data_IF_300653515890
#
_entry.id   IF_300653515890
#
_cell.length_a   1.000
_cell.length_b   1.000
_cell.length_c   1.000
_cell.angle_alpha   90.00
_cell.angle_beta   90.00
_cell.angle_gamma   90.00
#
_symmetry.space_group_name_H-M   'P 1'
#
loop_
_entity.id
_entity.type
_entity.pdbx_description
1 polymer ?
#
# COMPACT_ATOMS: atom_id res chain seq x y z
N UNK A 1 2.59 -12.78 4.47
CA UNK A 1 1.77 -11.34 3.67
C UNK A 1 2.38 -10.42 4.94
N UNK A 2 1.85 -10.66 5.86
CA UNK A 2 2.86 -9.40 6.81
C UNK A 2 3.45 -9.19 7.10
N UNK A 3 4.96 -9.83 6.83
CA UNK A 3 6.20 -9.79 6.46
C UNK A 3 6.35 -8.29 5.63
N UNK A 4 5.90 -8.11 4.56
CA UNK A 4 5.78 -6.76 3.46
C UNK A 4 5.83 -5.62 4.46
N UNK A 5 5.49 -5.45 5.77
CA UNK A 5 5.62 -4.33 6.36
C UNK A 5 7.09 -3.94 6.62
N UNK A 6 8.03 -4.99 6.50
CA UNK A 6 9.32 -4.78 6.77
C UNK A 6 10.10 -4.02 5.23
N UNK A 7 9.36 -4.31 3.68
CA UNK A 7 9.82 -3.18 2.43
C UNK A 7 9.34 -2.30 3.29
N UNK A 8 8.91 -1.26 3.94
CA UNK A 8 9.06 -0.05 4.35
C UNK A 8 9.56 0.26 5.27
N UNK A 9 10.83 -0.32 5.43
CA UNK A 9 12.09 0.01 6.23
C UNK A 9 12.57 1.05 5.43
N UNK A 10 13.01 1.86 6.09
CA UNK A 10 14.00 3.05 5.38
C UNK A 10 15.14 3.61 6.45
N UNK A 11 16.01 3.12 6.50
CA UNK A 11 17.37 3.85 7.53
C UNK A 11 17.25 5.09 7.79
N UNK A 12 16.85 6.26 6.92
CA UNK A 12 17.31 7.35 7.10
C UNK A 12 16.15 8.32 8.03
N UNK A 13 15.11 7.82 8.71
CA UNK A 13 14.20 8.14 9.42
C UNK A 13 14.54 7.96 11.17
N UNK A 14 15.61 7.42 11.25
CA UNK A 14 15.57 7.17 12.97
C UNK A 14 14.68 6.56 13.87
N UNK A 15 14.26 7.03 14.58
CA UNK A 15 13.16 6.45 15.81
C UNK A 15 11.71 6.58 15.35
N UNK A 16 11.52 6.93 13.97
CA UNK A 16 10.26 7.32 12.87
C UNK A 16 10.13 5.97 12.47
N UNK A 17 11.02 4.93 11.85
CA UNK A 17 10.74 4.06 10.98
C UNK A 17 9.90 2.72 11.99
N UNK A 18 9.59 2.77 13.16
CA UNK A 18 8.92 1.47 13.89
C UNK A 18 7.47 2.32 13.66
N UNK A 19 7.08 3.50 13.73
CA UNK A 19 5.49 4.47 13.65
C UNK A 19 5.06 4.32 12.42
N UNK A 20 6.00 4.63 11.43
CA UNK A 20 5.53 4.31 9.96
C UNK A 20 5.59 3.07 9.43
N UNK A 21 6.21 1.94 10.14
CA UNK A 21 5.73 0.72 9.84
C UNK A 21 4.70 0.06 10.63
N UNK A 22 4.45 0.54 11.47
CA UNK A 22 3.49 0.21 12.42
C UNK A 22 1.74 0.61 11.64
N UNK A 23 2.07 1.64 11.35
CA UNK A 23 0.91 2.40 10.30
C UNK A 23 0.67 1.63 9.04
N UNK A 24 1.38 1.71 8.28
CA UNK A 24 1.16 0.50 7.01
C UNK A 24 0.99 -0.87 7.47
N UNK A 25 1.59 -1.59 8.82
CA UNK A 25 1.04 -2.81 8.69
C UNK A 25 -0.63 -2.82 9.50
N UNK A 26 -0.67 -1.59 9.55
CA UNK A 26 -2.36 -1.31 10.45
C UNK A 26 -3.00 -1.40 8.37
N UNK A 27 -2.58 -0.88 7.82
CA UNK A 27 -3.48 -0.47 6.76
C UNK A 27 -3.14 -1.65 5.96
N UNK A 28 -2.09 -2.35 6.12
CA UNK A 28 -1.93 -3.60 5.06
C UNK A 28 -2.91 -4.83 5.93
N UNK A 29 -3.12 -5.29 6.93
CA UNK A 29 -4.21 -5.66 7.59
C UNK A 29 -5.46 -5.22 7.60
N UNK A 30 -5.91 -4.02 7.48
CA UNK A 30 -7.39 -3.75 6.81
C UNK A 30 -7.59 -4.11 5.45
N UNK A 31 -6.48 -4.07 4.64
CA UNK A 31 -6.96 -4.44 3.19
C UNK A 31 -7.44 -6.05 3.32
N UNK A 32 -6.74 -6.39 3.84
CA UNK A 32 -6.43 -8.27 4.18
C UNK A 32 -8.04 -8.48 4.87
N UNK A 33 -8.49 -7.82 5.56
CA UNK A 33 -9.85 -7.86 6.69
C UNK A 33 -10.74 -7.48 5.62
N UNK A 34 -10.60 -6.65 5.09
CA UNK A 34 -11.84 -6.26 4.05
C UNK A 34 -12.05 -6.96 2.70
N UNK A 35 -10.67 -7.35 2.34
CA UNK A 35 -10.64 -8.48 1.43
C UNK A 35 -11.43 -9.53 1.40
N UNK A 36 -10.83 -10.34 2.37
CA UNK A 36 -11.58 -11.98 2.64
C UNK A 36 -12.86 -11.49 3.32
N UNK A 37 -13.70 -9.99 3.91
CA UNK A 37 -14.78 -9.58 3.97
C UNK A 37 -15.54 -10.00 2.47
N UNK A 38 -15.29 -9.44 1.34
CA UNK A 38 -15.56 -9.53 0.46
C UNK A 38 -16.52 -10.70 -0.38
N UNK A 39 -15.57 -11.77 0.19
CA UNK A 39 -16.08 -13.58 -0.43
C UNK A 39 -17.25 -13.30 0.38
N UNK A 40 -18.46 -12.68 1.06
CA UNK A 40 -19.58 -12.91 1.38
C UNK A 40 -20.39 -12.72 0.23
N UNK A 41 -20.63 -11.66 -0.54
CA UNK A 41 -21.21 -11.65 -2.05
C UNK A 41 -20.23 -11.29 -2.95
N UNK A 42 -20.37 -11.94 -4.06
CA UNK A 42 -19.14 -12.04 -5.18
C UNK A 42 -19.18 -10.49 -5.85
N UNK A 43 -20.76 -9.81 -5.68
CA UNK A 43 -20.58 -8.20 -6.44
C UNK A 43 -19.74 -7.61 -5.29
N UNK A 44 -19.27 -7.89 -3.82
CA UNK A 44 -18.78 -6.92 -3.30
C UNK A 44 -17.17 -6.74 -3.60
N UNK A 45 -16.56 -8.10 -4.43
CA UNK A 45 -15.11 -7.92 -4.58
C UNK A 45 -14.44 -6.69 -5.47
N UNK A 46 -15.24 -6.53 -6.73
CA UNK A 46 -14.46 -5.33 -6.90
C UNK A 46 -14.84 -3.78 -6.54
N UNK A 47 -16.02 -3.51 -5.59
CA UNK A 47 -16.28 -2.31 -4.82
C UNK A 47 -15.20 -2.29 -3.97
N UNK A 48 -15.12 -3.05 -3.00
CA UNK A 48 -14.16 -3.21 -2.13
C UNK A 48 -12.94 -2.97 -2.37
N UNK A 49 -12.41 -3.83 -3.58
CA UNK A 49 -10.95 -3.75 -3.92
C UNK A 49 -10.81 -2.30 -4.53
N UNK A 50 -11.71 -1.85 -5.33
CA UNK A 50 -11.59 -0.09 -5.42
C UNK A 50 -11.77 0.87 -4.21
N UNK A 51 -12.68 0.56 -3.45
CA UNK A 51 -12.36 1.31 -2.06
C UNK A 51 -10.85 1.48 -0.99
N UNK A 52 -10.71 0.24 -1.20
CA UNK A 52 -9.28 -0.15 -0.78
C UNK A 52 -8.31 0.67 -1.61
N UNK A 53 -8.31 0.65 -2.89
CA UNK A 53 -7.44 1.11 -3.66
C UNK A 53 -7.25 2.89 -3.41
N UNK A 54 -8.71 3.20 -3.72
CA UNK A 54 -9.03 4.70 -3.15
C UNK A 54 -8.34 5.01 -1.72
N UNK A 55 -8.86 4.23 -0.43
CA UNK A 55 -8.41 5.16 0.18
C UNK A 55 -6.82 4.83 1.05
N UNK A 56 -6.89 3.46 0.65
CA UNK A 56 -5.11 3.38 0.58
C UNK A 56 -4.35 4.43 0.05
N UNK A 57 -4.36 4.68 -1.61
CA UNK A 57 -3.72 5.79 -1.93
C UNK A 57 -3.91 6.78 -1.29
N UNK A 58 -5.12 7.61 -0.71
CA UNK A 58 -5.55 8.97 -0.23
C UNK A 58 -4.38 9.17 1.14
N UNK A 59 -4.56 8.07 2.05
CA UNK A 59 -3.59 7.69 3.16
C UNK A 59 -2.32 8.09 2.89
N UNK A 60 -1.63 6.80 1.72
CA UNK A 60 -0.46 7.29 1.64
C UNK A 60 0.26 8.61 1.22
N UNK A 61 -0.82 9.51 0.53
CA UNK A 61 -0.44 10.56 -0.10
C UNK A 61 -0.29 11.66 1.43
N UNK A 62 -1.52 11.31 1.94
CA UNK A 62 -1.60 12.49 3.33
C UNK A 62 -0.72 12.10 4.29
N UNK A 63 0.22 10.64 4.52
CA UNK A 63 1.12 10.64 5.50
C UNK A 63 2.65 10.64 4.52
N UNK A 64 3.00 11.42 3.31
CA UNK A 64 4.13 10.78 2.81
C UNK A 64 4.65 10.39 2.86
N UNK A 65 4.30 8.84 2.74
CA UNK A 65 5.19 7.64 2.68
C UNK A 65 5.81 7.59 1.54
N UNK A 66 6.78 7.24 1.18
CA UNK A 66 7.56 7.14 -0.08
C UNK A 66 7.28 5.73 -0.69
N UNK A 67 6.91 5.71 -2.18
CA UNK A 67 6.73 4.51 -2.78
C UNK A 67 7.35 3.07 -2.40
N UNK A 68 7.14 2.06 -2.66
CA UNK A 68 5.94 1.52 -3.30
C UNK A 68 4.59 1.12 -2.21
N UNK A 69 4.25 1.95 -1.83
CA UNK A 69 3.16 2.32 -0.54
C UNK A 69 1.73 1.26 -0.82
N UNK A 70 0.63 2.10 -1.51
CA UNK A 70 -0.22 1.32 -1.58
C UNK A 70 -0.40 0.01 -2.33
N UNK A 71 0.45 -0.30 -3.29
CA UNK A 71 0.64 -1.55 -3.73
C UNK A 71 0.39 -2.44 -3.04
N UNK A 72 0.99 -2.59 -1.86
CA UNK A 72 1.19 -4.14 -1.42
C UNK A 72 -0.62 -4.02 -0.04
N UNK A 73 -0.87 -3.11 0.14
CA UNK A 73 -2.39 -2.79 0.11
C UNK A 73 -3.27 -3.72 -0.35
N UNK A 74 -3.08 -3.36 -1.41
CA UNK A 74 -4.05 -3.74 -2.76
C UNK A 74 -4.25 -5.27 -2.61
N UNK A 75 -2.53 -5.84 -2.85
CA UNK A 75 -1.75 -7.19 -3.16
C UNK A 75 -2.94 -7.85 -2.02
N UNK A 76 -2.45 -7.20 -0.67
CA UNK A 76 -3.38 -8.03 0.57
C UNK A 76 -4.28 -8.20 0.26
N UNK A 77 -5.29 -6.76 -0.27
CA UNK A 77 -6.62 -7.27 -0.13
C UNK A 77 -7.04 -8.22 -1.17
N UNK A 78 -6.51 -8.25 -2.35
CA UNK A 78 -6.91 -9.07 -3.53
C UNK A 78 -6.69 -10.60 -3.36
N UNK A 79 -6.17 -10.51 -2.64
CA UNK A 79 -4.72 -12.04 -2.10
C UNK A 79 -6.32 -12.39 -0.96
N UNK A 80 -6.72 -11.31 0.13
CA UNK A 80 -7.84 -11.89 0.89
C UNK A 80 -9.20 -12.26 0.26
N UNK A 81 -9.41 -11.54 -0.46
CA UNK A 81 -10.50 -12.02 -1.50
C UNK A 81 -10.62 -13.14 -2.60
N UNK A 82 -9.19 -13.40 -2.57
CA UNK A 82 -9.29 -14.71 -3.62
C UNK A 82 -9.44 -15.73 -3.14
N UNK A 83 -9.41 -16.30 -1.75
CA UNK A 83 -9.75 -17.39 -1.28
C UNK A 83 -11.22 -16.99 -0.32
N UNK A 84 -11.85 -18.21 -0.77
CA UNK A 84 -12.95 -18.70 0.13
C UNK A 84 -13.04 -19.02 1.60
N UNK A 85 -13.34 -18.03 2.33
CA UNK A 85 -12.96 -18.31 3.74
C UNK A 85 -14.41 -18.32 4.32
N UNK A 86 -14.34 -18.93 5.48
CA UNK A 86 -15.23 -19.10 6.25
C UNK A 86 -15.50 -18.27 6.80
N UNK A 87 -16.45 -17.82 7.81
CA UNK A 87 -16.71 -15.98 8.83
C UNK A 87 -15.84 -16.62 10.01
N UNK A 88 -15.65 -17.95 10.63
CA UNK A 88 -14.96 -18.72 11.51
C UNK A 88 -13.57 -18.51 11.44
N UNK A 89 -12.84 -18.70 10.20
CA UNK A 89 -12.04 -18.43 10.12
C UNK A 89 -11.08 -17.19 9.61
N UNK A 90 -11.46 -15.82 9.60
CA UNK A 90 -11.30 -14.60 9.62
C UNK A 90 -10.40 -14.38 10.57
N UNK A 91 -10.56 -14.49 11.88
CA UNK A 91 -9.76 -14.33 12.83
C UNK A 91 -8.43 -15.25 13.00
N UNK A 92 -8.66 -16.12 12.66
CA UNK A 92 -7.16 -17.12 12.30
C UNK A 92 -6.11 -16.61 11.54
N UNK A 93 -6.64 -16.35 10.29
CA UNK A 93 -5.58 -15.68 9.73
C UNK A 93 -4.99 -14.67 9.46
N UNK A 94 -6.24 -13.62 10.28
CA UNK A 94 -5.71 -12.50 10.75
C UNK A 94 -4.93 -12.05 11.79
N UNK A 95 -4.96 -13.43 13.11
CA UNK A 95 -3.87 -13.47 14.14
C UNK A 95 -2.62 -13.73 13.37
N UNK A 96 -2.60 -14.69 12.67
CA UNK A 96 -0.91 -15.19 11.75
C UNK A 96 -0.67 -13.95 11.02
N UNK A 97 -1.37 -12.82 10.01
CA UNK A 97 -1.33 -12.19 9.27
C UNK A 97 -0.60 -10.87 10.60
N UNK A 98 -1.37 -10.55 11.82
CA UNK A 98 -1.08 -10.03 12.87
C UNK A 98 0.70 -10.12 13.59
N UNK A 99 1.26 -11.75 13.35
CA UNK A 99 2.44 -12.14 13.92
C UNK A 99 3.33 -11.66 12.49
N UNK A 100 3.09 -12.01 11.79
CA UNK A 100 4.44 -11.75 10.30
C UNK A 100 4.34 -10.04 10.75
N UNK A 101 3.15 -9.04 10.69
CA UNK A 101 3.78 -7.75 11.55
C UNK A 101 4.54 -7.51 12.42
N UNK A 102 4.02 -8.42 13.47
CA UNK A 102 5.30 -7.89 14.45
C UNK A 102 6.21 -8.28 14.30
N UNK A 103 6.77 -9.91 13.82
CA UNK A 103 8.08 -9.95 13.34
C UNK A 103 8.60 -9.00 12.91
N UNK A 104 8.10 -8.60 11.47
CA UNK A 104 8.38 -7.18 10.92
C UNK A 104 9.13 -6.52 11.26
N UNK A 105 8.22 -5.77 12.88
CA UNK A 105 8.47 -4.79 13.92
C UNK A 105 9.69 -4.89 14.46
N UNK A 106 9.63 -6.00 14.76
CA UNK A 106 10.81 -6.34 15.42
C UNK A 106 12.12 -6.49 15.05
N UNK A 107 12.23 -7.08 13.53
CA UNK A 107 12.90 -7.32 12.63
C UNK A 107 13.65 -5.29 12.35
N UNK A 108 12.96 -4.57 11.97
CA UNK A 108 13.36 -3.21 11.82
C UNK A 108 13.97 -2.54 12.86
N UNK A 109 13.06 -3.00 14.57
CA UNK A 109 13.90 -2.35 15.32
C UNK A 109 15.33 -2.98 15.95
N UNK A 110 15.54 -4.38 15.62
CA UNK A 110 17.03 -4.45 15.35
C UNK A 110 17.89 -3.96 14.31
N UNK A 111 17.30 -3.94 13.19
CA UNK A 111 17.97 -3.30 12.16
C UNK A 111 18.16 -1.75 12.45
N UNK A 112 17.43 -1.34 13.03
CA UNK A 112 17.94 0.09 13.73
C UNK A 112 18.63 0.04 14.33
N UNK A 113 18.65 -0.72 15.32
CA UNK A 113 19.95 -0.72 16.24
C UNK A 113 21.31 -0.99 15.71
N UNK A 114 21.28 -1.62 14.96
CA UNK A 114 22.68 -2.00 14.06
C UNK A 114 23.13 -0.75 13.26
N UNK A 115 22.53 -0.01 12.75
CA UNK A 115 22.40 1.35 11.66
C UNK A 115 22.22 2.15 12.49
N UNK A 116 22.04 2.45 13.77
CA UNK A 116 22.41 3.43 14.41
C UNK A 116 22.22 5.19 14.04
N UNK A 117 21.21 5.10 13.25
CA UNK A 117 20.62 6.51 12.37
C UNK A 117 20.16 7.51 13.61
N UNK A 118 20.41 8.37 12.71
CA UNK A 118 20.25 9.83 13.53
C UNK A 118 18.79 10.43 13.53
N UNK A 119 18.56 10.97 14.99
CA UNK A 119 17.09 11.16 15.50
C UNK A 119 16.44 12.25 14.79
N UNK A 120 15.74 12.22 13.72
CA UNK A 120 15.28 13.46 13.23
C UNK A 120 14.31 14.18 14.08
N UNK A 121 13.76 15.57 13.98
CA UNK A 121 12.28 16.08 14.93
C UNK A 121 11.06 16.23 13.79
N UNK A 122 10.17 15.58 14.53
CA UNK A 122 8.91 15.80 13.60
C UNK A 122 8.56 17.47 13.33
N UNK A 123 8.46 17.33 11.84
CA UNK A 123 7.11 18.39 11.72
C UNK A 123 6.20 17.79 11.34
N UNK A 124 5.27 17.50 12.02
CA UNK A 124 3.79 16.70 11.56
C UNK A 124 2.83 17.80 11.57
N UNK A 125 3.01 18.22 10.07
CA UNK A 125 2.00 19.54 10.13
C UNK A 125 1.05 19.04 9.49
N UNK A 126 0.19 19.41 11.07
CA UNK A 126 -1.31 18.30 10.21
C UNK A 126 -2.25 19.17 9.57
N UNK A 127 -2.06 20.03 8.73
CA UNK A 127 -2.58 21.10 7.51
C UNK A 127 -3.22 19.68 6.09
N UNK A 128 -4.04 18.76 7.13
CA UNK A 128 -4.38 17.85 5.98
C UNK A 128 -5.51 18.70 5.00
N UNK A 129 -6.30 19.53 5.38
CA UNK A 129 -7.23 20.47 4.41
C UNK A 129 -6.10 21.50 3.20
N UNK A 130 -5.05 21.87 3.58
CA UNK A 130 -4.22 22.56 2.79
C UNK A 130 -3.17 21.53 2.39
N UNK A 131 -2.85 20.72 2.19
CA UNK A 131 -2.52 19.34 0.99
C UNK A 131 -2.93 19.11 0.43
N UNK A 132 -4.55 18.48 0.83
CA UNK A 132 -5.78 18.10 0.06
C UNK A 132 -6.24 19.06 -0.88
N UNK A 133 -6.40 20.31 -0.47
CA UNK A 133 -6.56 21.41 -1.42
C UNK A 133 -5.13 22.25 -2.34
N UNK A 134 -4.25 21.76 -1.84
CA UNK A 134 -3.10 21.98 -2.88
C UNK A 134 -2.95 21.16 -3.66
N UNK A 135 -3.35 19.83 -3.61
CA UNK A 135 -2.99 18.45 -4.56
C UNK A 135 -4.23 18.09 -5.18
N UNK A 136 -4.82 18.97 -5.89
CA UNK A 136 -6.35 18.84 -6.46
C UNK A 136 -5.69 17.52 -7.51
N UNK A 137 -4.69 17.54 -8.37
CA UNK A 137 -4.41 16.83 -8.93
C UNK A 137 -4.08 15.08 -8.63
N UNK A 138 -3.40 15.08 -7.24
CA UNK A 138 -3.56 13.89 -6.49
C UNK A 138 -4.74 12.88 -6.31
N UNK A 139 -5.46 13.78 -6.13
CA UNK A 139 -7.31 13.65 -5.72
C UNK A 139 -7.58 12.86 -7.17
N UNK A 140 -7.89 13.45 -8.26
CA UNK A 140 -8.48 12.81 -9.21
C UNK A 140 -7.34 11.79 -9.92
N UNK A 141 -5.75 12.16 -9.47
CA UNK A 141 -5.72 10.29 -9.81
C UNK A 141 -5.88 9.29 -8.91
N UNK A 142 -6.18 9.67 -7.40
CA UNK A 142 -6.18 8.65 -6.85
C UNK A 142 -8.13 8.05 -7.07
N UNK A 143 -8.50 8.83 -7.80
CA UNK A 143 -10.21 8.49 -8.18
C UNK A 143 -10.09 7.33 -9.62
N UNK A 144 -8.80 8.16 -10.67
CA UNK A 144 -9.20 7.45 -11.47
C UNK A 144 -8.43 6.12 -11.54
N UNK A 145 -7.07 5.86 -10.56
CA UNK A 145 -6.68 4.44 -9.66
C UNK A 145 -7.78 3.72 -9.53
N UNK A 146 -8.59 3.69 -9.06
CA UNK A 146 -9.89 2.70 -7.85
C UNK A 146 -10.69 2.79 -8.83
N UNK A 147 -11.19 3.77 -10.16
CA UNK A 147 -11.66 3.34 -11.14
C UNK A 147 -11.21 2.41 -11.88
N UNK A 148 -10.11 2.14 -12.59
CA UNK A 148 -9.35 1.45 -13.02
C UNK A 148 -9.22 -0.15 -12.55
N UNK A 149 -8.88 0.21 -10.81
CA UNK A 149 -9.20 -1.30 -9.94
C UNK A 149 -10.45 -1.40 -10.07
N UNK A 150 -11.54 -0.67 -9.76
CA UNK A 150 -12.52 -1.65 -10.12
C UNK A 150 -13.36 -2.02 -11.22
N UNK A 151 -12.67 -1.56 -12.57
CA UNK A 151 -12.91 -2.55 -13.59
C UNK A 151 -12.10 -3.90 -13.78
N UNK A 152 -10.86 -3.45 -13.50
CA UNK A 152 -9.90 -4.66 -13.08
C UNK A 152 -10.52 -6.03 -12.65
N UNK A 153 -11.01 -5.69 -11.34
CA UNK A 153 -11.36 -6.39 -10.29
C UNK A 153 -12.97 -6.77 -11.02
N UNK A 154 -13.80 -6.39 -11.46
CA UNK A 154 -15.00 -6.68 -12.20
C UNK A 154 -14.50 -7.58 -13.46
N UNK A 155 -13.59 -7.35 -14.49
CA UNK A 155 -13.35 -8.01 -15.56
C UNK A 155 -12.71 -9.17 -14.65
N UNK A 156 -12.11 -9.08 -13.94
CA UNK A 156 -11.47 -10.63 -13.18
C UNK A 156 -12.55 -11.74 -12.34
N UNK A 157 -13.56 -10.83 -12.05
CA UNK A 157 -15.28 -11.86 -11.96
C UNK A 157 -15.57 -12.15 -13.05
N UNK A 158 -15.77 -11.21 -14.02
CA UNK A 158 -16.72 -11.84 -15.67
C UNK A 158 -15.64 -12.79 -15.76
N UNK A 159 -14.61 -12.77 -16.14
CA UNK A 159 -13.81 -14.29 -16.57
C UNK A 159 -14.19 -15.28 -15.62
N UNK A 160 -14.50 -15.41 -14.62
CA UNK A 160 -14.41 -16.60 -13.41
C UNK A 160 -12.97 -16.79 -12.89
N UNK A 161 -12.29 -15.57 -13.19
CA UNK A 161 -10.85 -15.72 -12.72
C UNK A 161 -10.87 -15.58 -11.16
N UNK A 162 -12.12 -15.37 -10.44
CA UNK A 162 -12.31 -15.46 -8.73
C UNK A 162 -11.17 -15.53 -7.66
N UNK A 163 -10.13 -16.78 -8.16
CA UNK A 163 -9.18 -17.23 -7.28
C UNK A 163 -7.76 -16.78 -7.67
N UNK A 164 -7.59 -15.87 -8.68
CA UNK A 164 -6.46 -15.42 -9.17
C UNK A 164 -6.16 -13.94 -9.43
N UNK A 165 -6.08 -13.21 -8.19
CA UNK A 165 -5.59 -11.91 -7.90
C UNK A 165 -5.13 -11.43 -8.78
N UNK A 166 -4.33 -11.82 -9.94
CA UNK A 166 -3.19 -11.27 -10.54
C UNK A 166 -3.64 -10.34 -11.31
N UNK A 167 -4.73 -10.57 -11.79
CA UNK A 167 -5.36 -9.04 -12.58
C UNK A 167 -5.57 -7.99 -12.24
N UNK A 168 -5.84 -7.81 -10.77
CA UNK A 168 -5.65 -6.75 -9.66
C UNK A 168 -4.60 -6.32 -9.95
N UNK A 169 -3.75 -7.13 -9.60
CA UNK A 169 -1.92 -6.87 -8.90
C UNK A 169 -1.58 -6.17 -9.83
N UNK A 170 -1.74 -6.71 -10.95
CA UNK A 170 -0.74 -6.38 -12.53
C UNK A 170 -1.30 -5.10 -12.57
N UNK A 171 -2.43 -4.62 -13.13
CA UNK A 171 -2.89 -3.17 -13.05
C UNK A 171 -2.57 -2.14 -12.03
N UNK A 172 -2.31 -2.86 -10.70
CA UNK A 172 -2.14 -1.63 -9.44
C UNK A 172 -0.54 -1.56 -10.00
N UNK A 173 -0.03 -2.49 -10.48
CA UNK A 173 1.47 -2.45 -10.56
C UNK A 173 1.94 -1.55 -12.11
N UNK A 174 0.92 -1.47 -12.87
CA UNK A 174 1.24 -0.56 -13.97
C UNK A 174 0.63 1.37 -13.49
N UNK A 175 -0.76 1.02 -13.25
CA UNK A 175 -0.57 2.19 -12.97
C UNK A 175 0.47 3.11 -11.70
N UNK A 176 1.11 2.06 -10.96
CA UNK A 176 2.17 2.56 -9.96
C UNK A 176 3.41 2.64 -10.73
N UNK A 177 3.96 2.15 -11.70
CA UNK A 177 4.68 1.98 -12.45
C UNK A 177 5.16 3.35 -13.52
N UNK A 178 4.07 4.31 -13.89
CA UNK A 178 3.88 5.10 -14.55
C UNK A 178 4.56 6.27 -14.00
N UNK A 179 4.35 6.07 -12.62
CA UNK A 179 4.84 6.89 -11.55
C UNK A 179 5.98 7.02 -10.96
N UNK A 180 6.72 5.63 -10.93
CA UNK A 180 8.02 5.24 -11.20
C UNK A 180 9.14 5.73 -11.90
N UNK A 181 8.15 5.71 -13.31
CA UNK A 181 9.26 5.85 -14.43
C UNK A 181 9.03 7.76 -14.41
N UNK A 182 8.20 8.38 -14.12
CA UNK A 182 8.41 9.91 -14.15
C UNK A 182 9.49 9.67 -13.09
N UNK A 183 9.63 9.57 -12.01
CA UNK A 183 10.58 9.75 -11.23
C UNK A 183 12.01 9.43 -11.37
N UNK A 184 11.84 8.35 -12.29
CA UNK A 184 13.45 7.86 -12.87
C UNK A 184 14.16 8.81 -13.60
N UNK A 185 13.13 8.87 -14.93
CA UNK A 185 13.06 10.38 -16.18
C UNK A 185 13.85 11.66 -15.26
N UNK A 186 13.46 12.50 -14.31
CA UNK A 186 13.39 13.65 -13.59
C UNK A 186 14.79 12.92 -12.62
N UNK A 187 14.94 11.61 -12.05
CA UNK A 187 16.56 11.27 -11.57
C UNK A 187 17.84 11.18 -12.38
N UNK A 188 17.28 10.77 -13.70
CA UNK A 188 18.21 10.40 -14.08
C UNK A 188 18.81 11.73 -15.48
N UNK A 189 17.84 12.76 -15.28
CA UNK A 189 18.43 13.96 -15.78
C UNK A 189 18.92 14.42 -15.28
N UNK A 190 18.77 14.68 -13.92
CA UNK A 190 19.73 15.41 -12.16
C UNK A 190 21.16 14.80 -12.56
N UNK A 191 21.39 13.41 -13.11
CA UNK A 191 22.31 12.68 -12.80
C UNK A 191 23.27 12.93 -13.97
N UNK A 192 22.63 12.83 -15.52
CA UNK A 192 22.78 13.52 -16.64
C UNK A 192 24.00 15.02 -16.52
N UNK A 193 22.46 15.82 -16.23
CA UNK A 193 22.69 17.26 -15.77
C UNK A 193 23.89 17.57 -15.25
N UNK A 194 24.56 16.80 -14.21
CA UNK A 194 25.29 17.25 -13.28
C UNK A 194 26.32 16.81 -13.65
N UNK A 195 26.91 16.36 -14.94
CA UNK A 195 28.51 15.91 -15.50
C UNK A 195 28.44 17.07 -16.21
N UNK A 196 30.14 17.35 -15.09
CA UNK A 196 31.07 18.77 -16.36
C UNK A 196 31.57 18.00 -17.47
N UNK A 197 30.91 18.71 -18.59
CA UNK A 197 32.05 18.31 -19.75
C UNK A 197 33.07 19.69 -19.45
#
# INVERSE_FOLDING_TARGET
MGVFTFLHYTPNEGSRILKRMTFVGICLLSGYMLGMLSTVYILMGPIITALVGLVSRLLFLLFDIDKPGDLFVILCSAVGASRPVSLSEIPELSLLFIFGVVLSLIMGYVALKIEGAPKQSLSFNLNLRERVRNDLRAMVDSVSYAITLFFASYINLAIGLDQKSWLIVSAAAILQGNTLLQMYGRNFQRIIGTSPV
#
